data_IF_298651021785
#
_entry.id   IF_298651021785
#
_cell.length_a   1.000
_cell.length_b   1.000
_cell.length_c   1.000
_cell.angle_alpha   90.00
_cell.angle_beta   90.00
_cell.angle_gamma   90.00
#
_symmetry.space_group_name_H-M   'P 1'
#
loop_
_entity.id
_entity.type
_entity.pdbx_description
1 polymer ?
#
# COMPACT_ATOMS: atom_id res chain seq x y z
N UNK A 1 -7.00 -14.31 13.45
CA UNK A 1 -7.65 -14.95 14.70
C UNK A 1 -8.82 -14.14 14.06
N UNK A 2 -10.00 -15.10 13.21
CA UNK A 2 -11.22 -14.50 12.87
C UNK A 2 -12.26 -15.26 14.20
N UNK A 3 -13.35 -14.11 14.75
CA UNK A 3 -13.89 -13.71 15.91
C UNK A 3 -15.52 -14.39 14.81
N UNK A 4 -15.72 -15.63 15.55
CA UNK A 4 -17.29 -15.79 15.08
C UNK A 4 -18.13 -15.36 16.26
N UNK A 5 -19.23 -14.77 16.20
CA UNK A 5 -20.46 -14.55 16.85
C UNK A 5 -21.40 -15.04 15.78
N UNK A 6 -22.18 -15.70 16.70
CA UNK A 6 -23.46 -16.42 16.28
C UNK A 6 -24.48 -15.51 17.23
N UNK A 7 -25.14 -14.91 16.78
CA UNK A 7 -26.67 -13.87 16.74
C UNK A 7 -27.64 -14.89 16.29
N UNK A 8 -28.52 -15.39 17.49
CA UNK A 8 -29.77 -16.03 17.34
C UNK A 8 -30.59 -14.77 17.57
N UNK A 9 -31.35 -14.86 16.65
CA UNK A 9 -32.65 -13.93 16.18
C UNK A 9 -33.82 -14.76 16.60
N UNK A 10 -34.43 -14.41 17.26
CA UNK A 10 -36.00 -15.21 17.19
C UNK A 10 -36.97 -14.60 17.03
N UNK A 11 -37.65 -14.94 15.96
CA UNK A 11 -38.77 -13.40 15.10
C UNK A 11 -40.21 -14.18 15.73
N UNK A 12 -40.83 -13.40 16.07
CA UNK A 12 -42.16 -14.13 17.43
C UNK A 12 -43.34 -13.09 16.24
N UNK A 13 -43.18 -14.09 15.44
CA UNK A 13 -44.96 -13.45 14.92
C UNK A 13 -46.51 -14.46 15.80
N UNK A 14 -47.00 -13.29 16.24
CA UNK A 14 -48.65 -13.32 16.61
C UNK A 14 -49.29 -13.25 15.74
N UNK A 15 -49.92 -14.46 15.80
CA UNK A 15 -51.28 -14.83 14.74
C UNK A 15 -52.26 -14.69 16.03
N UNK A 16 -53.84 -14.17 15.65
CA UNK A 16 -55.19 -13.65 16.42
C UNK A 16 -55.62 -15.22 16.40
N UNK A 17 -55.29 -16.43 16.42
CA UNK A 17 -56.14 -17.53 16.15
C UNK A 17 -55.54 -18.63 16.79
N UNK A 18 -55.18 -18.51 18.07
CA UNK A 18 -54.83 -19.84 18.86
C UNK A 18 -54.76 -21.34 18.83
N UNK A 19 -53.40 -21.50 17.60
CA UNK A 19 -52.39 -22.44 17.29
C UNK A 19 -51.14 -22.33 17.27
N UNK A 20 -50.66 -23.57 17.78
CA UNK A 20 -49.48 -23.30 18.38
C UNK A 20 -48.37 -23.76 16.86
N UNK A 21 -47.96 -22.74 16.89
CA UNK A 21 -47.14 -22.69 15.28
C UNK A 21 -45.43 -22.84 15.95
N UNK A 22 -45.07 -23.80 14.88
CA UNK A 22 -44.09 -24.55 14.79
C UNK A 22 -42.42 -23.62 14.46
N UNK A 23 -41.82 -23.93 15.71
CA UNK A 23 -40.52 -23.66 15.54
C UNK A 23 -39.31 -23.35 14.15
N UNK A 24 -39.72 -22.82 13.40
CA UNK A 24 -38.16 -22.54 12.53
C UNK A 24 -36.94 -22.01 13.02
N UNK A 25 -35.89 -22.27 12.87
CA UNK A 25 -35.07 -21.51 13.33
C UNK A 25 -34.23 -21.22 12.20
N UNK A 26 -33.61 -20.05 11.65
CA UNK A 26 -32.91 -20.47 10.11
C UNK A 26 -31.82 -19.34 10.44
N UNK A 27 -30.31 -20.40 10.34
CA UNK A 27 -28.85 -19.78 11.11
C UNK A 27 -28.61 -18.78 9.69
N UNK A 28 -28.75 -17.02 9.58
CA UNK A 28 -28.60 -16.60 8.62
C UNK A 28 -26.53 -16.09 8.88
N UNK A 29 -26.14 -16.21 7.90
CA UNK A 29 -24.41 -16.00 8.33
C UNK A 29 -24.64 -14.82 7.61
N UNK A 30 -24.32 -13.51 8.51
CA UNK A 30 -24.25 -12.22 8.09
C UNK A 30 -22.68 -12.13 7.78
N UNK A 31 -21.72 -12.52 7.17
CA UNK A 31 -19.99 -11.71 6.78
C UNK A 31 -20.52 -10.26 6.50
N UNK A 32 -19.97 -9.35 7.70
CA UNK A 32 -19.69 -8.23 7.89
C UNK A 32 -18.32 -7.90 7.37
N UNK A 33 -18.16 -7.30 5.75
CA UNK A 33 -17.30 -7.01 5.52
C UNK A 33 -17.19 -5.35 6.63
N UNK A 34 -16.10 -5.81 7.47
CA UNK A 34 -15.70 -4.19 8.11
C UNK A 34 -14.26 -3.85 6.55
N UNK A 35 -14.75 -3.37 5.41
CA UNK A 35 -13.81 -2.66 4.69
C UNK A 35 -13.54 -1.35 5.29
N UNK A 36 -12.81 -1.47 6.70
CA UNK A 36 -12.35 -0.14 7.17
C UNK A 36 -11.47 0.42 5.92
N UNK A 37 -11.67 1.33 5.22
CA UNK A 37 -10.81 2.43 4.14
C UNK A 37 -10.01 2.72 4.75
N UNK A 38 -8.54 1.69 4.89
CA UNK A 38 -7.32 2.06 5.31
C UNK A 38 -6.91 3.76 4.41
N UNK A 39 -6.59 4.71 5.30
CA UNK A 39 -6.12 5.86 4.97
C UNK A 39 -5.03 5.93 3.95
N UNK A 40 -5.17 6.82 3.06
CA UNK A 40 -4.16 7.27 1.88
C UNK A 40 -2.97 7.47 2.59
N UNK A 41 -1.66 5.88 1.98
CA UNK A 41 -0.61 6.04 2.62
C UNK A 41 0.20 7.39 1.79
N UNK A 42 0.79 8.52 2.32
CA UNK A 42 1.07 9.68 1.62
C UNK A 42 3.19 9.11 1.90
N UNK A 43 3.81 9.72 0.62
CA UNK A 43 5.23 9.99 0.88
C UNK A 43 5.66 11.26 1.05
N UNK A 44 6.40 11.26 1.92
CA UNK A 44 6.89 12.61 2.29
C UNK A 44 8.74 12.42 1.90
N UNK A 45 9.14 13.56 0.60
CA UNK A 45 10.75 13.88 0.41
C UNK A 45 11.08 15.28 1.18
N UNK A 46 11.94 14.96 1.74
CA UNK A 46 12.33 16.57 2.26
C UNK A 46 13.12 17.38 0.84
N UNK A 47 13.22 18.51 1.20
CA UNK A 47 13.03 19.37 -0.10
C UNK A 47 14.86 20.39 -0.32
N UNK A 48 15.38 20.07 0.72
CA UNK A 48 16.87 20.85 0.80
C UNK A 48 18.10 19.40 0.56
N UNK A 49 18.83 20.01 -0.27
CA UNK A 49 20.22 19.04 -0.35
C UNK A 49 20.47 18.16 0.03
N UNK A 50 19.28 17.27 -0.50
CA UNK A 50 19.10 15.60 -0.41
C UNK A 50 19.95 15.02 -1.70
N UNK A 51 20.79 14.01 -1.89
CA UNK A 51 21.12 13.11 -3.29
C UNK A 51 20.08 12.71 -4.02
N UNK A 52 19.07 13.06 -3.48
CA UNK A 52 18.12 12.63 -4.45
C UNK A 52 18.15 13.84 -5.66
N UNK A 53 18.59 15.27 -5.26
CA UNK A 53 18.51 16.50 -6.59
C UNK A 53 19.46 15.65 -7.39
N UNK A 54 20.46 14.78 -7.44
CA UNK A 54 21.87 14.30 -8.16
C UNK A 54 21.17 12.99 -9.18
N UNK A 55 19.73 12.74 -9.12
CA UNK A 55 19.47 11.77 -9.63
C UNK A 55 18.71 11.65 -11.18
N UNK A 56 19.45 11.26 -11.89
CA UNK A 56 18.45 11.10 -13.50
C UNK A 56 16.60 10.98 -13.43
N UNK A 57 15.97 11.54 -13.83
CA UNK A 57 14.63 11.66 -14.26
C UNK A 57 14.56 10.05 -13.88
N UNK A 58 14.75 9.66 -14.64
CA UNK A 58 14.49 8.55 -14.46
C UNK A 58 14.79 7.19 -12.71
N UNK A 59 15.97 8.07 -12.95
CA UNK A 59 16.26 7.00 -11.32
C UNK A 59 15.64 7.65 -10.11
N UNK A 60 15.10 8.85 -10.30
CA UNK A 60 14.12 9.79 -8.94
C UNK A 60 12.46 9.08 -9.53
N UNK A 61 11.99 8.80 -10.76
CA UNK A 61 10.84 7.84 -10.70
C UNK A 61 11.02 6.74 -10.40
N UNK A 62 12.44 5.60 -10.80
CA UNK A 62 11.98 4.66 -10.19
C UNK A 62 12.31 4.46 -8.83
N UNK A 63 12.82 5.49 -8.05
CA UNK A 63 13.15 5.82 -6.21
C UNK A 63 11.42 5.99 -5.92
N UNK A 64 11.01 6.57 -6.65
CA UNK A 64 9.49 7.47 -5.66
C UNK A 64 8.57 6.16 -6.41
N UNK A 65 8.31 4.98 -7.31
CA UNK A 65 7.91 3.98 -7.53
C UNK A 65 7.86 2.89 -6.41
N UNK A 66 9.19 2.63 -5.90
CA UNK A 66 9.90 1.83 -5.02
C UNK A 66 9.12 1.94 -3.63
N UNK A 67 9.19 3.90 -3.62
CA UNK A 67 9.07 3.91 -2.11
C UNK A 67 7.61 4.16 -1.78
N UNK A 68 6.62 3.83 -3.05
CA UNK A 68 5.30 4.03 -2.95
C UNK A 68 4.74 2.44 -2.66
N UNK A 69 5.27 1.59 -3.16
CA UNK A 69 5.16 -0.04 -2.84
C UNK A 69 5.95 -0.14 -1.76
N UNK A 70 6.89 0.26 -0.62
CA UNK A 70 7.04 -0.30 0.83
C UNK A 70 6.05 -0.09 2.24
N UNK A 71 6.61 -0.53 3.19
CA UNK A 71 5.78 -1.22 3.90
C UNK A 71 6.29 0.38 4.71
N UNK A 72 5.88 -0.27 5.99
CA UNK A 72 5.76 1.42 7.15
C UNK A 72 7.07 1.58 7.76
N UNK A 73 7.75 0.26 7.74
CA UNK A 73 9.25 -0.28 8.02
C UNK A 73 10.15 0.25 7.47
N UNK A 74 9.90 1.01 5.86
CA UNK A 74 10.51 1.61 4.65
C UNK A 74 11.28 0.31 3.99
N UNK A 75 10.47 -1.10 4.38
CA UNK A 75 11.16 -1.45 3.34
C UNK A 75 10.14 -2.35 2.60
N UNK A 76 10.48 -3.09 1.29
CA UNK A 76 10.42 -3.85 -0.04
C UNK A 76 10.89 -4.88 -0.24
N UNK A 77 10.06 -5.86 -0.63
CA UNK A 77 10.58 -6.99 -1.16
C UNK A 77 10.72 -6.46 -2.80
N UNK A 78 11.69 -6.56 -3.58
CA UNK A 78 11.98 -6.77 -4.67
C UNK A 78 12.05 -7.94 -5.24
N UNK A 79 11.60 -8.83 -5.03
CA UNK A 79 11.82 -10.53 -5.83
C UNK A 79 11.70 -10.02 -7.32
N UNK A 80 12.09 -11.15 -8.35
CA UNK A 80 11.88 -11.01 -9.64
C UNK A 80 10.36 -10.76 -9.98
N UNK A 81 9.45 -11.07 -9.59
CA UNK A 81 8.31 -10.94 -9.81
C UNK A 81 7.77 -9.45 -9.67
N UNK A 82 7.92 -8.72 -8.43
CA UNK A 82 8.07 -7.21 -8.03
C UNK A 82 8.93 -6.54 -8.97
N UNK A 83 9.98 -6.59 -9.52
CA UNK A 83 10.82 -5.71 -10.35
C UNK A 83 10.25 -6.01 -11.90
N UNK A 84 9.73 -7.00 -12.00
CA UNK A 84 8.61 -7.20 -13.26
C UNK A 84 7.95 -6.14 -13.48
N UNK A 85 7.22 -6.07 -11.95
CA UNK A 85 5.48 -5.00 -12.34
C UNK A 85 6.19 -4.07 -12.24
N UNK A 86 7.06 -3.56 -11.35
CA UNK A 86 7.39 -2.10 -11.19
C UNK A 86 8.20 -1.69 -12.76
N UNK A 87 8.85 -2.72 -13.68
CA UNK A 87 9.57 -1.89 -14.65
C UNK A 87 8.68 -1.77 -16.08
N UNK A 88 7.51 -2.71 -15.83
CA UNK A 88 6.30 -2.51 -17.01
C UNK A 88 5.66 -1.29 -16.33
N UNK A 89 5.14 -0.83 -14.73
CA UNK A 89 4.98 0.74 -14.62
C UNK A 89 5.68 1.50 -15.04
N UNK A 90 6.74 1.44 -14.81
CA UNK A 90 7.41 2.50 -15.34
C UNK A 90 8.06 2.72 -16.58
N UNK A 91 7.33 1.89 -17.51
CA UNK A 91 7.33 1.87 -19.10
C UNK A 91 9.23 1.75 -19.39
N UNK A 92 9.96 0.79 -18.78
CA UNK A 92 11.41 0.80 -18.78
C UNK A 92 11.53 -0.92 -18.61
N UNK A 93 13.06 -1.32 -19.49
CA UNK A 93 13.51 -2.42 -19.80
C UNK A 93 13.59 -2.75 -17.87
N UNK A 94 13.89 -4.26 -17.80
CA UNK A 94 13.87 -4.93 -16.66
C UNK A 94 15.62 -4.38 -16.00
N UNK A 95 16.94 -4.53 -17.11
CA UNK A 95 18.03 -4.23 -17.43
C UNK A 95 18.02 -2.81 -17.01
N UNK A 96 16.98 -1.76 -17.26
CA UNK A 96 17.10 -0.10 -17.05
C UNK A 96 17.17 0.19 -15.53
N UNK A 97 15.79 -0.81 -14.90
CA UNK A 97 15.56 -1.06 -13.75
C UNK A 97 16.84 -1.16 -12.70
N UNK A 98 17.43 -2.33 -12.73
CA UNK A 98 18.04 -2.97 -12.14
C UNK A 98 19.71 -1.48 -12.30
N UNK A 99 20.07 -1.52 -13.34
CA UNK A 99 20.71 -0.22 -13.38
C UNK A 99 20.68 0.95 -12.45
N UNK A 100 19.10 1.68 -12.81
CA UNK A 100 18.84 2.66 -11.45
C UNK A 100 18.87 1.82 -10.37
N UNK A 101 18.62 1.01 -9.88
CA UNK A 101 18.02 0.07 -8.59
C UNK A 101 19.94 0.03 -8.18
N UNK A 102 21.38 -0.23 -9.05
CA UNK A 102 22.13 -0.01 -8.49
C UNK A 102 22.42 1.31 -8.28
N UNK A 103 22.60 2.49 -8.79
CA UNK A 103 22.92 3.91 -8.28
C UNK A 103 22.22 4.47 -7.05
N UNK A 104 20.82 3.75 -7.10
CA UNK A 104 20.29 4.02 -5.95
C UNK A 104 20.80 3.21 -4.66
N UNK A 105 21.59 2.36 -4.46
CA UNK A 105 21.80 1.58 -3.90
C UNK A 105 23.45 2.64 -3.62
N UNK A 106 24.23 2.90 -4.83
CA UNK A 106 25.59 3.81 -4.06
C UNK A 106 25.28 5.18 -3.83
N UNK A 107 24.04 5.70 -4.23
CA UNK A 107 23.70 7.12 -3.46
C UNK A 107 23.56 6.83 -2.05
N UNK A 108 23.41 5.53 -1.66
CA UNK A 108 22.56 5.31 -0.04
C UNK A 108 21.05 5.28 -0.23
N UNK A 109 20.20 5.86 -1.23
CA UNK A 109 18.73 5.79 -1.11
C UNK A 109 18.18 4.94 -0.57
N UNK A 110 18.56 3.40 -1.16
CA UNK A 110 18.51 2.15 -0.55
C UNK A 110 19.41 0.96 -0.17
N UNK A 111 19.20 0.50 0.62
CA UNK A 111 19.84 -0.73 1.10
C UNK A 111 19.52 -1.70 0.93
N UNK A 112 20.58 -2.95 1.10
CA UNK A 112 20.08 -4.34 0.56
C UNK A 112 19.64 -4.67 2.25
N UNK A 113 18.65 -5.52 2.13
CA UNK A 113 19.17 -6.61 3.40
C UNK A 113 19.12 -8.04 3.93
N UNK A 114 19.12 -8.58 2.73
CA UNK A 114 18.77 -9.65 2.51
C UNK A 114 18.78 -10.01 0.75
N UNK A 115 18.42 -11.52 0.28
CA UNK A 115 18.33 -11.89 -1.30
C UNK A 115 17.34 -10.47 -1.92
N UNK A 116 16.38 -10.41 -1.45
CA UNK A 116 15.06 -9.79 -2.24
C UNK A 116 14.55 -8.62 -1.44
N UNK A 117 14.98 -8.20 0.04
CA UNK A 117 14.51 -7.46 0.83
C UNK A 117 15.50 -6.06 1.20
N UNK A 118 14.85 -4.93 0.40
CA UNK A 118 15.66 -3.86 0.56
C UNK A 118 15.29 -3.04 1.56
N UNK A 119 15.80 -1.86 2.00
CA UNK A 119 15.24 -0.69 3.11
C UNK A 119 15.27 0.57 2.45
N UNK A 120 14.51 1.02 1.91
CA UNK A 120 14.29 2.95 1.56
C UNK A 120 15.18 3.47 2.67
N UNK A 121 15.79 4.56 2.89
CA UNK A 121 16.67 5.33 3.39
C UNK A 121 15.55 6.24 4.15
N UNK A 122 15.09 6.27 5.51
CA UNK A 122 14.42 7.30 5.71
C UNK A 122 14.60 8.74 5.85
N UNK A 123 16.07 9.00 5.59
CA UNK A 123 16.38 10.53 5.64
C UNK A 123 15.74 11.00 4.48
N UNK A 124 14.92 10.16 3.45
CA UNK A 124 15.20 10.56 1.81
C UNK A 124 13.54 10.36 1.87
N UNK A 125 13.18 9.12 2.23
CA UNK A 125 11.15 9.30 2.18
C UNK A 125 11.12 8.79 3.72
N UNK A 126 9.60 9.52 4.07
CA UNK A 126 9.28 8.49 5.31
C UNK A 126 8.12 8.57 4.38
N UNK A 127 6.96 7.47 5.34
CA UNK A 127 5.87 6.45 4.77
C UNK A 127 4.75 7.14 5.72
N UNK A 128 4.06 7.45 5.97
CA UNK A 128 2.41 7.57 7.17
C UNK A 128 1.57 7.10 6.54
N UNK A 129 0.71 7.47 7.62
CA UNK A 129 -1.04 6.63 7.71
C UNK A 129 -1.47 8.58 7.60
N UNK A 130 -2.33 8.89 6.64
CA UNK A 130 -3.41 10.65 6.84
C UNK A 130 -4.30 10.04 7.85
N UNK A 131 -4.20 10.56 9.12
CA UNK A 131 -5.58 10.63 9.72
C UNK A 131 -6.63 11.82 9.23
N UNK A 132 -5.87 12.60 8.38
CA UNK A 132 -6.70 13.70 7.69
C UNK A 132 -6.89 13.60 6.21
N UNK A 133 -7.48 14.05 5.27
CA UNK A 133 -7.16 14.57 4.32
C UNK A 133 -6.12 15.62 3.62
N UNK A 134 -5.47 14.74 2.72
CA UNK A 134 -4.12 15.71 2.48
C UNK A 134 -4.44 16.46 1.34
N UNK A 135 -3.96 17.80 2.17
CA UNK A 135 -4.76 19.10 0.73
C UNK A 135 -4.06 19.35 -0.36
N UNK A 136 -3.14 18.46 -0.25
CA UNK A 136 -2.54 18.69 -2.02
C UNK A 136 -1.91 17.19 -1.86
N UNK A 137 -2.59 16.77 -3.32
CA UNK A 137 -1.99 16.32 -4.09
C UNK A 137 -1.08 16.96 -5.21
N UNK A 138 0.17 16.47 -5.26
CA UNK A 138 1.75 17.02 -5.77
C UNK A 138 1.26 16.24 -7.54
N UNK A 139 0.37 16.83 -8.40
CA UNK A 139 -0.02 16.07 -9.72
C UNK A 139 1.42 15.78 -10.37
N UNK A 140 1.37 14.26 -10.29
CA UNK A 140 2.73 13.73 -10.71
C UNK A 140 3.21 13.75 -12.44
N UNK A 141 1.71 14.25 -12.87
CA UNK A 141 2.12 14.80 -14.74
C UNK A 141 2.57 16.04 -14.40
N UNK A 142 2.77 17.11 -13.69
CA UNK A 142 3.48 18.00 -13.56
C UNK A 142 4.74 18.30 -13.88
N UNK A 143 5.23 17.35 -13.14
CA UNK A 143 6.62 16.89 -13.06
C UNK A 143 7.45 16.17 -14.36
N UNK A 144 6.26 15.90 -14.80
CA UNK A 144 7.06 14.88 -16.28
C UNK A 144 7.30 15.41 -17.43
N UNK A 145 6.56 17.15 -17.47
CA UNK A 145 6.90 18.36 -18.31
C UNK A 145 7.85 19.45 -18.08
N UNK A 146 8.28 19.71 -16.88
CA UNK A 146 9.43 20.53 -16.62
C UNK A 146 11.02 19.58 -17.15
#
# INVERSE_FOLDING_TARGET
MREFFSVKTETLTKDTSGAVVEKQTSEHHEERHTSRKRAPAFIWLPIENTPLFKLSKSQLTTFLCIATEMNFDNEIDLSPAIRQKLSSLLKITRTSFSNNLAELKKLGCIKNKGSSLFMVSPHFVGKGETKYHIIKQVDYDALKNS
#
